data_IF_791419371922
#
_entry.id   IF_791419371922
#
_cell.length_a   1.000
_cell.length_b   1.000
_cell.length_c   1.000
_cell.angle_alpha   90.00
_cell.angle_beta   90.00
_cell.angle_gamma   90.00
#
_symmetry.space_group_name_H-M   'P 1'
#
loop_
_entity.id
_entity.type
_entity.pdbx_description
1 polymer ?
#
# COMPACT_ATOMS: atom_id res chain seq x y z
N UNK A 1 -55.24 -4.37 -4.72
CA UNK A 1 -54.68 -5.29 -3.98
C UNK A 1 -53.43 -5.81 -4.84
N UNK A 2 -52.24 -4.74 -5.51
CA UNK A 2 -51.40 -4.78 -5.85
C UNK A 2 -49.89 -4.43 -5.53
N UNK A 3 -49.59 -5.89 -5.17
CA UNK A 3 -47.90 -5.63 -4.33
C UNK A 3 -46.58 -4.90 -5.01
N UNK A 4 -46.13 -3.70 -4.28
CA UNK A 4 -45.46 -3.17 -5.06
C UNK A 4 -43.73 -3.93 -4.71
N UNK A 5 -43.52 -4.09 -5.65
CA UNK A 5 -42.07 -4.88 -5.98
C UNK A 5 -41.04 -4.11 -5.36
N UNK A 6 -40.05 -4.64 -4.04
CA UNK A 6 -39.01 -4.44 -3.59
C UNK A 6 -37.55 -4.00 -4.38
N UNK A 7 -37.13 -2.89 -4.56
CA UNK A 7 -35.71 -3.21 -5.44
C UNK A 7 -34.67 -3.71 -4.41
N UNK A 8 -33.89 -4.30 -4.94
CA UNK A 8 -32.86 -5.37 -4.23
C UNK A 8 -31.37 -4.55 -4.32
N UNK A 9 -31.77 -4.19 -3.59
CA UNK A 9 -29.61 -3.60 -3.29
C UNK A 9 -28.60 -4.44 -3.33
N UNK A 10 -28.30 -4.46 -4.36
CA UNK A 10 -26.89 -4.50 -4.96
C UNK A 10 -26.14 -4.16 -3.46
N UNK A 11 -25.01 -4.90 -2.96
CA UNK A 11 -24.02 -4.66 -1.72
C UNK A 11 -22.65 -4.34 -3.11
N UNK A 12 -22.58 -3.15 -3.58
CA UNK A 12 -21.04 -3.04 -3.66
C UNK A 12 -19.80 -3.58 -2.77
N UNK A 13 -19.59 -4.70 -3.01
CA UNK A 13 -18.49 -5.05 -2.82
C UNK A 13 -17.52 -4.30 -3.27
N UNK A 14 -16.85 -3.19 -2.17
CA UNK A 14 -16.04 -2.47 -2.15
C UNK A 14 -14.43 -3.09 -2.20
N UNK A 15 -14.25 -3.71 -3.24
CA UNK A 15 -12.91 -3.78 -3.60
C UNK A 15 -12.03 -2.55 -4.60
N UNK A 16 -11.35 -2.02 -3.50
CA UNK A 16 -10.61 -0.53 -3.13
C UNK A 16 -9.72 -1.10 -4.44
N UNK A 17 -9.97 -0.16 -5.92
CA UNK A 17 -8.89 -0.78 -7.02
C UNK A 17 -7.68 0.02 -6.45
N UNK A 18 -6.13 -1.01 -6.55
CA UNK A 18 -5.17 -0.62 -6.23
C UNK A 18 -5.09 1.02 -6.58
N UNK A 19 -4.22 1.37 -6.17
CA UNK A 19 -3.18 2.59 -7.08
C UNK A 19 -2.86 2.23 -8.32
N UNK A 20 -2.77 3.14 -9.09
CA UNK A 20 -2.10 2.78 -10.41
C UNK A 20 -0.94 2.47 -10.67
N UNK A 21 -0.03 2.49 -9.33
CA UNK A 21 1.24 1.49 -9.14
C UNK A 21 1.21 0.17 -8.64
N UNK A 22 -0.13 -0.21 -8.55
CA UNK A 22 0.19 -1.57 -7.83
C UNK A 22 0.56 -1.77 -6.39
N UNK A 23 0.53 -0.63 -5.73
CA UNK A 23 0.99 -1.04 -4.28
C UNK A 23 0.24 -0.33 -3.44
N UNK A 24 -0.14 -0.95 -2.19
CA UNK A 24 -0.80 -0.62 -0.95
C UNK A 24 -0.19 -0.93 0.53
N UNK A 25 -0.90 -0.04 1.27
CA UNK A 25 -0.41 -0.21 2.38
C UNK A 25 -0.72 -1.05 3.01
N UNK A 26 -0.40 -1.95 4.39
CA UNK A 26 -1.13 -2.88 5.05
C UNK A 26 -0.08 -2.57 6.57
N UNK A 27 -1.32 -3.21 7.15
CA UNK A 27 -1.26 -2.76 8.77
C UNK A 27 -1.05 -4.77 9.17
N UNK A 28 0.11 -4.85 9.90
CA UNK A 28 0.61 -6.50 10.00
C UNK A 28 0.22 -6.65 11.60
N UNK A 29 -0.42 -7.39 12.56
CA UNK A 29 -0.76 -7.39 13.79
C UNK A 29 -0.47 -8.77 14.42
N UNK A 30 0.51 -8.81 15.41
CA UNK A 30 0.52 -10.05 15.99
C UNK A 30 -0.73 -10.26 16.67
N UNK A 31 -1.22 -11.79 16.51
CA UNK A 31 -2.07 -12.69 17.27
C UNK A 31 -1.64 -13.06 18.61
N UNK A 32 -2.34 -13.17 19.56
CA UNK A 32 -1.65 -14.07 20.99
C UNK A 32 -1.26 -15.47 20.49
N UNK A 33 -1.96 -15.62 19.78
CA UNK A 33 -1.90 -17.49 18.68
C UNK A 33 -0.40 -17.56 17.78
N UNK A 34 0.21 -16.36 17.82
CA UNK A 34 1.47 -16.53 17.11
C UNK A 34 1.42 -16.08 15.74
N UNK A 35 0.25 -15.74 15.20
CA UNK A 35 -0.17 -15.95 13.81
C UNK A 35 -0.55 -14.36 13.65
N UNK A 36 -0.15 -13.90 12.24
CA UNK A 36 -0.06 -12.37 11.75
C UNK A 36 -1.68 -12.23 11.32
N UNK A 37 -2.64 -10.80 11.44
CA UNK A 37 -3.73 -10.44 10.88
C UNK A 37 -2.94 -9.29 9.83
N UNK A 38 -3.39 -9.52 8.87
CA UNK A 38 -3.13 -8.49 8.08
C UNK A 38 -4.40 -7.35 7.48
N UNK A 39 -4.45 -6.42 7.73
CA UNK A 39 -5.30 -5.23 7.60
C UNK A 39 -4.72 -4.35 6.58
N UNK A 40 -5.42 -4.13 5.31
CA UNK A 40 -5.34 -3.17 4.30
C UNK A 40 -5.92 -1.99 4.28
N UNK A 41 -5.80 -1.16 4.77
CA UNK A 41 -6.97 0.26 4.52
C UNK A 41 -7.15 0.84 3.36
N UNK A 42 -8.23 1.27 2.81
CA UNK A 42 -8.65 1.79 2.08
C UNK A 42 -7.81 2.80 1.35
N UNK A 43 -8.30 3.46 0.06
CA UNK A 43 -7.38 4.75 -0.16
C UNK A 43 -8.55 5.87 0.09
N UNK A 44 -9.20 6.13 1.59
CA UNK A 44 -9.54 7.47 1.88
C UNK A 44 -9.28 7.21 3.44
N UNK A 45 -9.80 8.20 4.36
CA UNK A 45 -9.92 7.49 5.53
C UNK A 45 -10.67 6.57 6.11
N UNK A 46 -10.25 6.48 7.41
CA UNK A 46 -10.75 4.60 7.82
C UNK A 46 -10.84 4.90 9.38
N UNK A 47 -11.34 4.61 10.54
CA UNK A 47 -11.43 4.28 11.34
C UNK A 47 -10.60 2.73 11.98
N UNK A 48 -9.94 2.96 12.44
CA UNK A 48 -9.03 1.53 12.93
C UNK A 48 -9.34 1.36 14.89
N UNK A 49 -9.88 0.53 15.02
CA UNK A 49 -9.99 0.02 16.17
C UNK A 49 -9.02 -1.06 16.31
N UNK A 50 -8.67 -0.87 17.16
CA UNK A 50 -7.57 -2.11 17.63
C UNK A 50 -7.44 -2.22 19.37
N UNK A 51 -8.18 -3.35 19.58
CA UNK A 51 -8.75 -3.17 21.48
C UNK A 51 -7.98 -5.28 21.68
N UNK A 52 -7.43 -4.76 22.66
CA UNK A 52 -7.24 -6.23 23.45
C UNK A 52 -6.00 -7.00 22.43
N UNK A 53 -6.66 -8.22 22.31
CA UNK A 53 -5.30 -9.12 21.83
C UNK A 53 -6.11 -9.72 20.51
N UNK A 54 -7.24 -8.57 19.65
CA UNK A 54 -8.22 -9.33 18.78
C UNK A 54 -7.46 -8.70 17.38
N UNK A 55 -7.64 -9.11 15.99
CA UNK A 55 -6.98 -8.44 15.04
C UNK A 55 -7.72 -7.00 15.11
N UNK A 56 -7.20 -6.33 14.46
CA UNK A 56 -7.64 -4.88 14.33
C UNK A 56 -8.69 -4.84 12.95
N UNK A 57 -9.57 -3.63 13.34
CA UNK A 57 -10.50 -3.68 12.25
C UNK A 57 -10.71 -2.49 12.04
N UNK A 58 -11.22 -2.32 10.64
CA UNK A 58 -11.39 -0.86 9.89
C UNK A 58 -13.30 -0.81 9.87
N UNK A 59 -13.43 0.78 10.09
CA UNK A 59 -14.27 1.11 10.48
C UNK A 59 -15.00 2.54 9.62
N UNK A 60 -15.82 3.65 9.78
CA UNK A 60 -16.10 4.59 9.08
C UNK A 60 -16.14 5.65 10.20
N UNK A 61 -14.90 6.46 9.25
CA UNK A 61 -14.37 7.78 10.22
C UNK A 61 -15.55 8.12 10.75
N UNK A 62 -16.52 7.94 11.24
CA UNK A 62 -17.58 8.23 11.63
C UNK A 62 -17.90 7.58 13.14
N UNK A 63 -17.44 6.75 13.40
CA UNK A 63 -17.65 5.62 14.18
C UNK A 63 -17.23 6.13 15.98
N UNK A 64 -18.08 6.12 16.66
CA UNK A 64 -17.75 7.42 18.18
C UNK A 64 -16.88 6.29 18.97
N UNK A 65 -16.79 4.99 18.55
CA UNK A 65 -15.81 4.13 19.63
C UNK A 65 -14.35 3.75 18.90
N UNK A 66 -13.78 5.21 17.75
CA UNK A 66 -12.79 5.17 17.29
C UNK A 66 -11.41 5.24 17.50
N UNK A 67 -10.51 4.60 17.80
CA UNK A 67 -9.51 5.05 18.81
C UNK A 67 -7.94 5.82 17.57
N UNK A 68 -8.30 5.74 16.28
CA UNK A 68 -7.09 6.23 15.35
C UNK A 68 -8.46 6.29 14.26
N UNK A 69 -7.95 7.55 13.47
CA UNK A 69 -8.17 7.74 11.74
C UNK A 69 -7.14 7.55 11.36
N UNK A 70 -7.35 6.64 10.07
CA UNK A 70 -5.83 5.99 9.20
C UNK A 70 -6.06 6.61 7.65
N UNK A 71 -5.13 6.69 7.13
CA UNK A 71 -5.69 7.47 5.63
C UNK A 71 -4.06 7.04 5.23
N UNK A 72 -4.28 6.07 3.93
CA UNK A 72 -2.80 5.91 3.00
C UNK A 72 -2.73 7.44 2.58
N UNK A 73 -1.36 7.61 2.21
CA UNK A 73 -1.00 8.89 1.60
C UNK A 73 0.25 9.15 0.77
N UNK A 74 0.27 9.54 -0.01
CA UNK A 74 1.67 9.84 -0.69
C UNK A 74 1.86 11.20 -0.31
N UNK A 75 3.40 11.41 0.13
CA UNK A 75 3.96 12.17 0.71
C UNK A 75 4.70 12.98 -0.09
N UNK A 76 4.09 14.17 -0.66
CA UNK A 76 5.04 14.98 -1.67
C UNK A 76 6.55 14.80 -0.81
N UNK A 77 6.93 15.26 0.28
CA UNK A 77 8.11 15.60 1.26
C UNK A 77 8.92 14.30 0.70
N UNK A 78 7.86 13.17 0.44
CA UNK A 78 9.27 11.80 0.19
C UNK A 78 9.21 11.28 -1.40
N UNK A 79 8.81 12.36 -2.27
CA UNK A 79 8.91 12.22 -3.70
C UNK A 79 7.37 11.44 -3.91
N UNK A 80 6.63 11.27 -3.40
CA UNK A 80 5.28 10.54 -3.88
C UNK A 80 4.85 9.19 -3.44
N UNK A 81 6.07 8.67 -2.46
CA UNK A 81 5.93 7.27 -2.06
C UNK A 81 4.35 7.46 -1.18
N UNK A 82 3.94 6.15 -0.65
CA UNK A 82 2.62 5.42 -0.15
C UNK A 82 3.21 5.69 1.05
N UNK A 83 2.64 6.45 2.04
CA UNK A 83 2.49 5.98 3.60
C UNK A 83 1.37 6.02 4.54
N UNK A 84 1.88 6.10 5.70
CA UNK A 84 -0.12 5.73 6.21
C UNK A 84 0.25 7.15 7.23
N UNK A 85 -0.96 7.92 6.87
CA UNK A 85 -1.03 8.93 7.95
C UNK A 85 -2.02 8.33 9.33
N UNK A 86 -2.19 8.41 10.40
CA UNK A 86 -2.71 8.19 11.88
C UNK A 86 -2.95 9.56 11.83
N UNK A 87 -4.05 9.82 12.65
CA UNK A 87 -4.09 10.52 13.44
C UNK A 87 -5.60 10.13 15.10
N UNK A 88 -4.81 10.25 16.07
CA UNK A 88 -5.45 9.71 17.42
C UNK A 88 -6.62 10.49 17.97
N UNK A 89 -7.45 9.92 18.42
CA UNK A 89 -9.02 10.61 18.74
C UNK A 89 -8.60 10.10 20.14
N UNK A 90 -9.80 11.28 20.90
CA UNK A 90 -10.36 10.63 22.46
C UNK A 90 -9.25 10.83 23.21
N UNK A 91 -8.36 11.35 23.42
CA UNK A 91 -7.09 10.96 23.70
C UNK A 91 -6.50 9.65 23.92
N UNK A 92 -6.76 8.92 22.87
CA UNK A 92 -6.07 7.40 22.70
C UNK A 92 -4.43 7.61 22.69
N UNK A 93 -3.72 7.19 23.54
CA UNK A 93 -2.60 6.60 23.41
C UNK A 93 -2.01 6.00 22.66
N UNK A 94 -1.30 6.35 21.95
CA UNK A 94 -0.48 5.33 20.62
C UNK A 94 0.79 5.49 20.89
N UNK A 95 1.57 3.99 20.56
CA UNK A 95 3.17 3.87 21.00
C UNK A 95 3.50 3.86 19.37
N UNK A 96 4.78 4.62 19.13
CA UNK A 96 5.43 4.33 17.71
C UNK A 96 6.57 3.82 18.21
N UNK A 97 6.96 2.80 17.82
CA UNK A 97 8.61 2.05 17.54
C UNK A 97 9.06 2.26 19.61
N UNK A 98 8.18 2.14 20.25
CA UNK A 98 8.25 1.77 21.45
C UNK A 98 8.30 3.54 22.50
N UNK A 99 8.47 4.99 21.69
CA UNK A 99 7.73 6.16 22.26
C UNK A 99 6.17 6.33 21.97
N UNK A 100 6.03 7.27 22.92
CA UNK A 100 4.76 7.45 22.63
C UNK A 100 4.21 8.89 21.38
N UNK A 101 3.44 8.31 20.84
CA UNK A 101 3.58 8.99 19.44
C UNK A 101 2.51 10.39 19.40
N UNK A 102 3.26 11.36 18.39
CA UNK A 102 2.55 12.59 18.63
C UNK A 102 0.74 12.12 18.08
N UNK A 103 0.03 13.05 18.32
CA UNK A 103 -1.79 12.90 17.75
C UNK A 103 -1.91 12.72 16.24
N UNK A 104 -0.65 12.76 15.37
CA UNK A 104 -1.46 13.13 14.25
C UNK A 104 0.65 12.57 13.40
N UNK A 105 0.75 12.00 13.16
CA UNK A 105 2.15 11.44 12.48
C UNK A 105 1.80 10.81 10.61
N UNK A 106 2.65 10.32 9.71
CA UNK A 106 3.03 9.76 8.67
C UNK A 106 3.75 8.87 8.91
N UNK A 107 3.51 7.57 9.16
CA UNK A 107 4.06 6.22 9.67
C UNK A 107 4.89 5.92 7.70
N UNK A 108 6.24 5.08 8.36
CA UNK A 108 7.04 4.55 7.21
C UNK A 108 6.84 3.03 7.35
N UNK A 109 6.86 2.55 6.16
CA UNK A 109 6.97 1.26 6.18
C UNK A 109 8.34 0.58 6.93
N UNK A 110 7.95 -0.39 7.93
CA UNK A 110 8.56 -0.91 8.90
C UNK A 110 8.79 -0.23 10.22
N UNK A 111 7.41 0.79 10.39
CA UNK A 111 7.38 1.67 11.94
C UNK A 111 6.24 0.35 11.98
N UNK A 112 6.31 0.29 13.59
CA UNK A 112 5.39 -0.55 14.45
C UNK A 112 4.76 0.80 15.50
N UNK A 113 3.91 0.13 15.48
CA UNK A 113 2.58 0.96 16.08
C UNK A 113 1.70 0.14 17.44
N UNK A 114 1.21 0.79 18.56
CA UNK A 114 0.17 0.04 19.69
C UNK A 114 -0.64 0.93 19.72
N UNK A 115 -2.16 0.73 19.91
CA UNK A 115 -3.20 1.56 20.06
C UNK A 115 -3.26 1.03 21.30
N UNK A 116 -3.20 2.00 22.60
CA UNK A 116 -4.08 1.62 23.64
C UNK A 116 -3.49 0.02 24.20
N UNK A 117 -4.31 -0.51 25.04
CA UNK A 117 -3.80 -2.32 25.34
C UNK A 117 -4.13 -3.01 23.88
N UNK A 118 -3.87 -2.50 22.42
CA UNK A 118 -3.85 -3.21 21.72
C UNK A 118 -2.58 -4.21 21.03
N UNK A 119 -2.70 -5.18 20.09
CA UNK A 119 -1.47 -5.95 19.13
C UNK A 119 -0.80 -4.64 18.90
N UNK A 120 0.37 -5.36 18.69
CA UNK A 120 1.82 -4.77 17.71
C UNK A 120 1.37 -4.52 16.61
N UNK A 121 1.39 -3.72 15.68
CA UNK A 121 1.19 -3.55 14.60
C UNK A 121 2.11 -2.90 13.84
N UNK A 122 2.62 -3.76 12.54
CA UNK A 122 4.10 -3.51 11.61
C UNK A 122 3.60 -2.62 10.74
N UNK A 123 3.93 -1.28 9.91
CA UNK A 123 3.49 -0.94 8.94
C UNK A 123 4.13 -1.47 7.83
N UNK A 124 3.65 -2.06 6.45
CA UNK A 124 4.24 -2.45 5.33
C UNK A 124 3.56 -2.02 4.23
N UNK A 125 4.21 -2.19 3.20
CA UNK A 125 3.85 -2.04 1.53
C UNK A 125 4.05 -3.19 1.11
N UNK A 126 2.70 -3.38 0.76
CA UNK A 126 2.59 -5.01 -0.36
C UNK A 126 2.23 -4.39 -1.95
N UNK A 127 3.13 -4.66 -2.39
CA UNK A 127 3.27 -4.47 -3.73
C UNK A 127 2.65 -5.87 -5.01
N UNK A 128 1.83 -5.28 -5.71
CA UNK A 128 1.63 -6.12 -6.65
C UNK A 128 1.86 -5.64 -7.83
N UNK A 129 3.45 -5.74 -8.68
CA UNK A 129 3.60 -5.48 -10.21
C UNK A 129 2.79 -5.53 -11.12
N UNK A 130 2.58 -4.30 -11.45
CA UNK A 130 1.87 -4.41 -12.78
C UNK A 130 2.49 -3.78 -14.24
N UNK A 131 2.48 -4.36 -15.05
CA UNK A 131 2.61 -4.14 -16.11
C UNK A 131 1.68 -3.59 -17.51
N UNK A 132 1.80 -2.01 -16.87
CA UNK A 132 0.54 -1.52 -17.54
C UNK A 132 0.88 -0.63 -18.57
N UNK A 133 0.11 -0.34 -19.65
CA UNK A 133 0.11 1.28 -20.64
C UNK A 133 1.01 2.26 -20.19
N UNK A 134 1.77 2.82 -20.86
CA UNK A 134 2.09 4.23 -20.57
C UNK A 134 0.82 5.47 -20.42
N UNK A 135 0.74 5.81 -19.42
CA UNK A 135 -0.51 6.44 -18.95
C UNK A 135 -0.07 7.72 -20.30
N UNK A 136 -1.64 8.09 -20.66
CA UNK A 136 -1.77 8.54 -21.88
C UNK A 136 -1.48 9.96 -22.00
N UNK A 137 -1.32 10.45 -20.95
CA UNK A 137 -0.76 12.08 -20.82
C UNK A 137 1.01 11.48 -20.42
N UNK A 138 1.27 11.15 -20.70
CA UNK A 138 3.14 10.42 -19.99
C UNK A 138 3.63 10.93 -21.63
N UNK A 139 4.22 12.27 -21.37
CA UNK A 139 5.29 12.37 -22.19
C UNK A 139 6.79 12.20 -22.09
N UNK A 140 7.08 10.77 -21.34
CA UNK A 140 7.89 10.01 -20.48
C UNK A 140 8.81 9.77 -21.57
N UNK A 141 10.20 10.45 -21.99
CA UNK A 141 11.13 9.49 -22.65
C UNK A 141 11.74 8.71 -21.54
N UNK A 142 12.70 7.78 -22.75
CA UNK A 142 12.85 6.78 -22.28
C UNK A 142 14.43 7.16 -22.11
N UNK A 143 14.60 7.03 -20.58
CA UNK A 143 15.82 7.43 -20.44
C UNK A 143 17.44 6.61 -20.90
N UNK A 144 16.86 5.83 -21.16
CA UNK A 144 18.58 4.99 -22.00
C UNK A 144 18.48 5.61 -23.44
N UNK A 145 17.67 5.56 -24.32
CA UNK A 145 17.55 5.52 -25.88
C UNK A 145 16.97 7.18 -26.17
N UNK A 146 16.69 7.60 -25.20
CA UNK A 146 15.85 8.74 -25.64
C UNK A 146 14.35 9.21 -26.52
N UNK A 147 14.02 7.75 -26.91
CA UNK A 147 12.75 8.04 -27.28
C UNK A 147 11.03 8.21 -26.29
N UNK A 148 10.27 8.71 -27.00
CA UNK A 148 9.06 8.85 -26.12
C UNK A 148 8.21 7.29 -26.01
N UNK A 149 7.55 7.43 -24.94
CA UNK A 149 6.99 6.12 -24.33
C UNK A 149 5.91 6.10 -24.63
N UNK A 150 5.02 6.59 -25.93
CA UNK A 150 3.62 6.84 -26.29
C UNK A 150 2.95 5.45 -26.44
N UNK A 151 2.19 4.48 -25.68
CA UNK A 151 1.23 4.01 -26.09
C UNK A 151 1.83 2.56 -26.29
N UNK A 152 3.45 2.42 -25.47
CA UNK A 152 3.85 0.83 -24.86
C UNK A 152 3.37 0.49 -23.60
N UNK A 153 4.16 -0.62 -23.18
CA UNK A 153 4.85 -1.34 -21.60
C UNK A 153 5.26 -0.51 -20.50
N UNK A 154 4.55 -0.32 -19.59
CA UNK A 154 5.39 0.45 -18.77
C UNK A 154 5.46 -0.36 -17.77
N UNK A 155 6.50 -0.70 -16.94
CA UNK A 155 6.93 -1.23 -15.47
C UNK A 155 6.98 -0.09 -14.29
N UNK A 156 6.06 0.14 -12.98
CA UNK A 156 6.85 1.18 -12.37
C UNK A 156 7.43 0.75 -11.71
N UNK A 157 8.63 1.18 -10.68
CA UNK A 157 9.22 1.34 -9.82
C UNK A 157 8.74 1.04 -8.19
N UNK A 158 8.65 -0.11 -7.43
CA UNK A 158 7.66 0.03 -6.02
C UNK A 158 8.56 0.70 -5.26
N UNK A 159 9.99 1.20 -5.31
CA UNK A 159 10.60 1.96 -4.51
C UNK A 159 11.42 3.65 -4.47
N UNK A 160 11.27 3.98 -5.91
CA UNK A 160 11.20 5.18 -6.21
C UNK A 160 10.00 5.99 -7.16
N UNK A 161 9.00 4.91 -7.86
CA UNK A 161 8.11 5.63 -8.71
C UNK A 161 8.67 6.09 -10.10
N UNK A 162 9.56 5.22 -10.44
CA UNK A 162 10.28 4.99 -11.73
C UNK A 162 9.84 4.66 -12.58
N UNK A 163 9.43 4.98 -13.89
CA UNK A 163 9.20 4.40 -14.90
C UNK A 163 10.17 3.59 -15.84
N UNK A 164 9.71 2.43 -16.23
CA UNK A 164 10.81 1.76 -16.84
C UNK A 164 9.58 1.41 -18.17
N UNK A 165 10.06 1.90 -19.85
CA UNK A 165 9.28 1.24 -20.39
C UNK A 165 9.36 -0.32 -20.67
N UNK A 166 8.74 -1.11 -21.57
CA UNK A 166 9.24 -2.73 -22.00
C UNK A 166 8.89 -3.10 -23.15
N UNK A 167 9.67 -3.27 -24.00
CA UNK A 167 9.03 -4.21 -25.37
C UNK A 167 8.62 -5.80 -24.61
N UNK A 168 7.67 -6.62 -25.24
CA UNK A 168 7.41 -7.89 -25.44
C UNK A 168 8.19 -8.00 -26.57
N UNK A 169 9.33 -9.08 -26.55
CA UNK A 169 9.64 -8.96 -28.07
C UNK A 169 9.25 -10.55 -28.57
N UNK A 170 9.40 -9.86 -29.80
CA UNK A 170 9.60 -11.25 -31.09
C UNK A 170 10.21 -10.69 -32.73
N UNK A 171 10.72 -9.73 -32.35
CA UNK A 171 11.53 -9.10 -33.53
C UNK A 171 12.76 -8.80 -33.21
N UNK A 172 13.78 -9.73 -34.10
CA UNK A 172 15.33 -8.91 -34.01
C UNK A 172 16.10 -7.73 -34.25
N UNK A 173 14.72 -6.56 -34.83
CA UNK A 173 15.36 -5.23 -35.28
C UNK A 173 14.86 -4.14 -34.03
N UNK A 174 13.92 -4.70 -33.11
CA UNK A 174 13.75 -3.79 -32.29
C UNK A 174 15.13 -3.58 -30.74
N UNK A 175 14.68 -2.15 -30.90
CA UNK A 175 15.94 -1.66 -29.33
C UNK A 175 15.68 -1.92 -28.05
N UNK A 176 15.98 -2.74 -27.62
CA UNK A 176 15.68 -3.86 -26.55
C UNK A 176 15.66 -3.24 -25.17
N UNK A 177 15.66 -1.71 -25.14
CA UNK A 177 16.66 -0.63 -24.33
C UNK A 177 15.33 -1.08 -22.74
N UNK A 178 14.55 -2.12 -22.25
CA UNK A 178 13.78 -2.25 -21.02
C UNK A 178 13.13 -3.47 -21.22
N UNK A 179 14.03 -4.79 -21.53
CA UNK A 179 13.77 -5.76 -21.31
C UNK A 179 13.65 -5.54 -19.10
N UNK A 180 12.90 -6.12 -18.41
CA UNK A 180 12.83 -5.71 -17.45
C UNK A 180 14.32 -6.15 -17.04
N UNK A 181 14.71 -5.23 -16.71
CA UNK A 181 16.17 -5.17 -15.80
C UNK A 181 16.22 -5.31 -14.18
N UNK A 182 17.19 -6.40 -14.13
CA UNK A 182 17.21 -6.74 -12.76
C UNK A 182 17.50 -5.70 -11.50
N UNK A 183 17.36 -4.68 -11.91
CA UNK A 183 17.10 -3.28 -11.30
C UNK A 183 16.78 -2.22 -11.75
N UNK A 184 15.97 -1.41 -10.96
CA UNK A 184 15.43 -0.01 -11.10
C UNK A 184 16.57 1.17 -11.76
N UNK A 185 16.45 1.50 -12.83
CA UNK A 185 17.30 2.56 -12.59
C UNK A 185 17.29 4.04 -11.88
N UNK A 186 16.31 4.18 -11.21
CA UNK A 186 16.11 5.49 -10.27
C UNK A 186 16.27 5.13 -9.18
N UNK A 187 16.58 3.82 -8.46
CA UNK A 187 17.70 3.84 -6.98
C UNK A 187 18.00 2.97 -6.73
N UNK A 188 18.26 2.08 -7.94
CA UNK A 188 19.42 0.93 -8.16
C UNK A 188 18.57 -0.27 -7.20
N UNK A 189 17.67 -0.53 -6.51
CA UNK A 189 17.13 -1.43 -6.11
C UNK A 189 16.83 -2.91 -7.11
N UNK A 190 16.57 -4.04 -6.57
CA UNK A 190 16.06 -5.47 -7.21
C UNK A 190 14.76 -5.06 -7.98
N UNK A 191 14.18 -5.49 -9.29
CA UNK A 191 12.70 -5.26 -9.70
C UNK A 191 12.08 -7.11 -9.31
N UNK A 192 11.71 -7.07 -8.33
CA UNK A 192 10.59 -8.00 -8.54
C UNK A 192 9.26 -7.49 -9.44
N UNK A 193 9.12 -8.95 -10.11
CA UNK A 193 7.85 -9.06 -11.12
C UNK A 193 6.77 -10.17 -9.73
N UNK A 194 6.87 -10.72 -8.95
CA UNK A 194 6.37 -10.93 -7.80
C UNK A 194 5.74 -10.60 -7.22
N UNK A 195 4.47 -10.69 -6.71
CA UNK A 195 3.77 -10.05 -5.44
C UNK A 195 3.84 -10.07 -4.11
N UNK A 196 4.20 -9.11 -3.20
CA UNK A 196 4.92 -9.27 -2.09
C UNK A 196 5.24 -8.33 -1.49
N UNK A 197 5.72 -7.97 0.06
CA UNK A 197 5.89 -7.18 0.73
C UNK A 197 7.35 -6.41 0.06
N UNK A 198 7.21 -4.96 0.47
CA UNK A 198 9.03 -4.55 0.24
C UNK A 198 9.82 -4.47 1.62
N UNK A 199 10.45 -5.06 1.73
CA UNK A 199 10.93 -5.72 2.67
C UNK A 199 10.51 -7.16 3.03
N UNK A 200 10.71 -7.79 4.08
CA UNK A 200 9.91 -8.83 4.72
C UNK A 200 9.89 -8.47 6.03
N UNK A 201 8.04 -8.46 6.71
CA UNK A 201 7.93 -7.85 8.07
C UNK A 201 8.41 -8.62 8.74
N UNK A 202 9.03 -8.41 9.87
CA UNK A 202 9.52 -8.72 10.94
C UNK A 202 8.51 -9.97 11.67
N UNK A 203 7.60 -9.34 11.88
CA UNK A 203 6.24 -10.19 12.51
C UNK A 203 5.70 -11.17 11.51
N UNK A 204 5.92 -11.05 9.97
CA UNK A 204 5.96 -12.56 9.39
C UNK A 204 7.14 -13.62 9.74
N UNK A 205 8.47 -13.02 10.21
CA UNK A 205 9.06 -13.76 10.16
C UNK A 205 9.61 -14.31 11.52
N UNK A 206 9.26 -14.19 12.95
CA UNK A 206 9.19 -14.33 13.89
C UNK A 206 8.69 -15.88 14.01
N UNK A 207 9.76 -17.14 14.69
CA UNK A 207 9.30 -18.51 15.02
C UNK A 207 8.38 -18.30 16.25
N UNK A 208 7.25 -18.67 15.89
CA UNK A 208 6.71 -19.15 17.30
C UNK A 208 7.00 -20.19 17.97
N UNK A 209 7.34 -19.51 19.39
CA UNK A 209 8.29 -20.26 20.44
C UNK A 209 7.16 -20.84 21.16
#
# INVERSE_FOLDING_TARGET
>A
MTDPTKPTTASPDGATAPDAAGTSVHLIAERADGSAAVVEPPARVSALQAHGAGAPALGDPGDPEAQLLIEPVRSPAAGGRLRLLFVALNGTEVMWNDQLAPRAMLLHPGDHLRVADGPLMEVALYHVPRLGPAPEDTTATCVFCRTPVAGRRCYVCPHCDGFSHCEDDDSEASLKCSTIAPFCHGCNKPISLTAGYLGEPEILNEPVS
#
